data_IF_347334070627
#
_entry.id   IF_347334070627
#
_cell.length_a   1.000
_cell.length_b   1.000
_cell.length_c   1.000
_cell.angle_alpha   90.00
_cell.angle_beta   90.00
_cell.angle_gamma   90.00
#
_symmetry.space_group_name_H-M   'P 1'
#
loop_
_entity.id
_entity.type
_entity.pdbx_description
1 polymer ?
#
# COMPACT_ATOMS: atom_id res chain seq x y z
N UNK A 1 9.94 6.01 -7.30
CA UNK A 1 9.00 5.40 -7.10
C UNK A 1 9.07 4.48 -6.39
N UNK A 2 7.54 4.39 -5.52
CA UNK A 2 8.52 2.94 -4.25
C UNK A 2 6.35 2.74 -4.32
N UNK A 3 6.37 1.17 -3.47
CA UNK A 3 5.17 0.37 -3.69
C UNK A 3 5.56 -0.21 -2.24
N UNK A 4 4.51 0.14 -1.61
CA UNK A 4 4.83 -0.62 0.18
C UNK A 4 3.72 -1.33 0.21
N UNK A 5 3.59 -2.64 0.75
CA UNK A 5 3.05 -3.81 1.14
C UNK A 5 1.94 -4.25 -0.39
N UNK A 6 3.11 -4.27 -1.28
CA UNK A 6 2.37 -4.72 -2.66
C UNK A 6 1.76 -6.13 -2.82
N UNK A 7 0.56 -5.65 -3.66
CA UNK A 7 -0.18 -6.99 -3.67
C UNK A 7 -1.10 -7.29 -2.01
N UNK A 8 -1.08 -6.34 -1.74
CA UNK A 8 -1.98 -6.34 -0.80
C UNK A 8 -3.06 -5.00 -0.50
N UNK A 9 -4.20 -5.33 0.26
CA UNK A 9 -5.45 -4.36 -0.08
C UNK A 9 -4.99 -3.23 0.36
N UNK A 10 -3.43 -2.98 1.51
CA UNK A 10 -3.29 -1.53 1.64
C UNK A 10 -2.24 -1.31 1.22
N UNK A 11 -2.07 -1.58 -0.09
CA UNK A 11 -0.64 -1.22 -1.16
C UNK A 11 -0.87 0.14 -0.95
N UNK A 12 0.29 1.06 -0.92
CA UNK A 12 0.48 2.50 -0.88
C UNK A 12 1.45 2.72 -2.11
N UNK A 13 0.95 3.67 -2.67
CA UNK A 13 2.15 4.05 -3.87
C UNK A 13 2.66 5.50 -3.26
N UNK A 14 4.21 5.70 -3.34
CA UNK A 14 4.52 7.06 -2.88
C UNK A 14 5.62 7.20 -3.74
N UNK A 15 5.86 8.78 -3.79
CA UNK A 15 6.93 10.12 -4.42
C UNK A 15 7.53 10.14 -3.51
N UNK A 16 9.24 9.69 -4.19
CA UNK A 16 9.98 9.94 -2.77
C UNK A 16 11.19 10.02 -4.21
N UNK A 17 11.95 11.36 -3.57
CA UNK A 17 13.23 12.08 -4.07
C UNK A 17 14.08 10.99 -3.61
N UNK A 18 15.03 10.98 -4.67
CA UNK A 18 16.65 10.43 -4.15
C UNK A 18 17.61 11.14 -5.32
N UNK A 19 18.94 10.33 -4.43
CA UNK A 19 19.62 10.83 -5.49
C UNK A 19 20.49 9.44 -6.52
N UNK A 20 20.31 9.91 -8.02
CA UNK A 20 20.68 8.86 -8.93
C UNK A 20 21.91 7.97 -8.73
N UNK A 21 22.81 8.23 -8.03
CA UNK A 21 23.95 7.51 -7.81
C UNK A 21 24.16 6.44 -6.76
N UNK A 22 23.00 6.79 -5.87
CA UNK A 22 22.36 6.26 -4.64
C UNK A 22 21.66 4.84 -5.21
N UNK A 23 21.06 5.15 -6.24
CA UNK A 23 20.24 3.55 -6.78
C UNK A 23 20.89 2.51 -7.27
N UNK A 24 20.31 1.59 -6.53
CA UNK A 24 20.83 -0.25 -6.89
C UNK A 24 20.45 -0.34 -8.41
N UNK A 25 21.04 -1.03 -9.15
CA UNK A 25 20.75 -1.62 -10.74
C UNK A 25 20.14 -1.80 -11.03
N UNK A 26 18.91 -2.61 -10.16
CA UNK A 26 17.64 -3.16 -10.19
C UNK A 26 16.76 -1.61 -10.42
N UNK A 27 17.01 -0.77 -9.92
CA UNK A 27 15.97 1.04 -10.33
C UNK A 27 16.72 0.92 -12.60
N UNK A 28 14.96 1.43 -12.79
CA UNK A 28 15.04 1.93 -14.02
C UNK A 28 14.28 3.32 -14.37
N UNK A 29 15.46 3.93 -14.98
CA UNK A 29 14.85 5.31 -15.38
C UNK A 29 13.52 5.11 -16.37
N UNK A 30 12.49 6.10 -16.03
CA UNK A 30 11.80 7.00 -16.78
C UNK A 30 11.55 8.28 -16.79
N UNK A 31 12.03 8.30 -18.39
CA UNK A 31 12.02 10.37 -18.51
C UNK A 31 10.36 10.81 -19.02
N UNK A 32 10.50 11.92 -17.93
CA UNK A 32 9.58 13.09 -17.86
C UNK A 32 9.57 14.05 -18.15
N UNK A 33 9.08 15.08 -18.83
CA UNK A 33 9.68 16.17 -19.11
C UNK A 33 9.79 17.05 -17.79
N UNK A 34 11.35 17.39 -17.26
CA UNK A 34 12.01 18.46 -15.85
C UNK A 34 11.72 17.46 -15.36
N UNK A 35 11.76 15.81 -14.79
CA UNK A 35 12.06 15.06 -13.99
C UNK A 35 12.45 13.78 -14.51
N UNK A 36 12.82 13.04 -14.05
CA UNK A 36 13.07 11.70 -14.47
C UNK A 36 12.10 10.18 -12.87
N UNK A 37 11.47 9.47 -13.52
CA UNK A 37 10.95 8.62 -12.27
C UNK A 37 11.99 7.03 -12.60
N UNK A 38 12.05 6.99 -11.13
CA UNK A 38 13.00 5.58 -11.08
C UNK A 38 12.15 4.48 -10.47
N UNK A 39 12.13 3.27 -10.83
CA UNK A 39 11.31 2.20 -9.87
C UNK A 39 11.98 1.02 -9.82
N UNK A 40 12.49 0.16 -9.07
CA UNK A 40 12.51 -0.73 -8.72
C UNK A 40 12.10 -1.72 -9.76
N UNK A 41 12.86 -2.90 -10.20
CA UNK A 41 12.32 -4.44 -10.76
C UNK A 41 11.02 -4.91 -10.35
N UNK A 42 11.28 -4.76 -8.86
CA UNK A 42 10.39 -5.69 -7.87
C UNK A 42 8.73 -4.99 -7.85
N UNK A 43 9.13 -3.85 -8.62
CA UNK A 43 7.63 -2.82 -8.63
C UNK A 43 7.11 -2.73 -10.17
N UNK A 44 7.48 -3.20 -10.78
CA UNK A 44 6.82 -2.87 -12.20
C UNK A 44 5.30 -3.60 -12.63
N UNK A 45 5.39 -5.10 -12.05
CA UNK A 45 3.88 -5.63 -11.81
C UNK A 45 3.24 -4.62 -11.80
N UNK A 46 3.18 -4.46 -10.02
CA UNK A 46 2.36 -3.41 -9.54
C UNK A 46 2.24 -1.93 -9.96
N UNK A 47 3.06 -1.60 -10.61
CA UNK A 47 3.38 -0.35 -11.77
C UNK A 47 2.42 -0.38 -12.96
N UNK A 48 2.23 -1.74 -13.22
CA UNK A 48 1.65 -1.44 -14.67
C UNK A 48 -0.05 -0.86 -14.80
N UNK A 49 0.46 -0.41 -15.69
CA UNK A 49 -0.93 1.00 -16.53
C UNK A 49 -1.47 1.33 -15.71
N UNK A 50 -0.07 2.12 -14.31
CA UNK A 50 -0.15 3.95 -14.11
C UNK A 50 -0.22 4.92 -14.48
N UNK A 51 -1.03 5.87 -14.09
CA UNK A 51 -0.89 7.04 -14.30
C UNK A 51 -0.07 8.06 -13.40
N UNK A 52 0.35 9.16 -13.97
CA UNK A 52 0.66 10.09 -13.18
C UNK A 52 -0.24 11.35 -13.83
N UNK A 53 -0.70 12.23 -13.17
CA UNK A 53 -1.74 12.80 -13.15
C UNK A 53 -0.86 14.20 -12.10
N UNK A 54 -0.81 16.02 -12.88
CA UNK A 54 -1.04 17.34 -11.86
C UNK A 54 -2.32 17.39 -11.50
N UNK A 55 -2.80 17.30 -10.51
CA UNK A 55 -4.29 17.80 -9.80
C UNK A 55 -3.79 19.59 -9.77
N UNK A 56 -4.25 20.11 -9.90
CA UNK A 56 -4.87 21.54 -9.32
C UNK A 56 -5.65 22.01 -8.49
N UNK A 57 -5.77 22.41 -7.30
CA UNK A 57 -6.42 22.45 -6.15
C UNK A 57 -6.30 24.59 -5.97
N UNK A 58 -7.11 25.09 -6.49
CA UNK A 58 -6.93 26.40 -6.92
C UNK A 58 -5.60 27.22 -7.21
N UNK A 59 -4.59 27.28 -6.27
CA UNK A 59 -3.56 27.83 -6.40
C UNK A 59 -2.22 26.75 -6.29
N UNK A 60 -2.53 25.69 -5.59
CA UNK A 60 -1.76 24.69 -5.21
C UNK A 60 -1.55 23.54 -6.50
N UNK A 61 -0.91 23.19 -6.87
CA UNK A 61 -0.42 21.78 -7.88
C UNK A 61 0.41 20.88 -7.61
N UNK A 62 -0.61 19.48 -7.17
CA UNK A 62 0.42 18.60 -6.89
C UNK A 62 0.22 17.38 -7.92
N UNK A 63 1.13 16.86 -7.25
CA UNK A 63 1.31 15.37 -8.45
C UNK A 63 0.54 14.56 -7.79
N UNK A 64 -0.46 13.37 -8.12
CA UNK A 64 -1.05 12.11 -8.06
C UNK A 64 -0.56 11.12 -9.04
N UNK A 65 -0.73 10.29 -8.28
CA UNK A 65 -0.76 8.46 -8.95
C UNK A 65 -2.15 7.79 -8.86
N UNK A 66 -2.25 7.02 -9.89
CA UNK A 66 -3.01 6.01 -10.30
C UNK A 66 -2.18 4.59 -10.52
N UNK A 67 -2.04 3.90 -9.54
CA UNK A 67 -1.59 2.76 -9.60
C UNK A 67 -3.01 1.56 -9.90
N UNK A 68 -3.57 1.36 -10.51
CA UNK A 68 -4.27 0.07 -10.66
C UNK A 68 -4.21 -1.22 -9.78
N UNK A 69 -2.81 -1.70 -10.27
CA UNK A 69 -2.16 -3.26 -9.98
C UNK A 69 -1.71 -2.97 -8.61
N UNK A 70 -1.34 -1.89 -8.10
CA UNK A 70 -0.75 -1.63 -6.99
C UNK A 70 -1.38 -2.66 -5.67
N UNK A 71 -2.72 -2.69 -5.33
CA UNK A 71 -3.56 -3.54 -4.67
C UNK A 71 -4.05 -4.62 -4.95
N UNK A 72 -3.94 -5.40 -3.93
CA UNK A 72 -4.86 -6.82 -3.71
C UNK A 72 -6.10 -6.77 -4.24
N UNK A 73 -6.51 -7.94 -4.97
CA UNK A 73 -7.69 -8.17 -5.36
C UNK A 73 -8.54 -8.24 -3.77
N UNK A 74 -9.85 -8.15 -3.00
CA UNK A 74 -10.87 -8.35 -2.27
C UNK A 74 -10.83 -10.08 -2.66
N UNK A 75 -10.77 -10.68 -1.51
CA UNK A 75 -11.15 -12.60 -0.83
C UNK A 75 -12.26 -12.59 -1.90
N UNK A 76 -12.23 -13.35 -2.64
CA UNK A 76 -13.39 -14.30 -3.18
C UNK A 76 -14.66 -14.83 -2.07
N UNK A 77 -15.64 -14.52 -2.44
CA UNK A 77 -16.91 -15.28 -1.48
C UNK A 77 -16.48 -16.52 -1.00
N UNK A 78 -15.94 -17.82 -2.17
CA UNK A 78 -15.46 -19.06 -1.36
C UNK A 78 -14.24 -19.16 -0.98
N UNK A 79 -13.24 -17.80 -0.36
CA UNK A 79 -11.90 -17.91 0.06
C UNK A 79 -12.18 -18.52 1.86
N UNK A 80 -10.67 -18.74 2.50
CA UNK A 80 -10.92 -19.21 4.00
C UNK A 80 -11.53 -18.11 4.38
N UNK A 81 -12.31 -18.38 5.28
CA UNK A 81 -12.29 -17.30 7.15
C UNK A 81 -11.59 -16.60 7.24
N UNK A 82 -10.23 -17.07 7.14
CA UNK A 82 -9.07 -16.35 7.66
C UNK A 82 -8.39 -15.33 7.18
N UNK A 83 -8.59 -15.54 5.41
CA UNK A 83 -8.23 -14.41 4.68
C UNK A 83 -9.11 -13.22 4.50
N UNK A 84 -10.64 -13.73 4.67
CA UNK A 84 -11.82 -12.62 4.40
C UNK A 84 -10.98 -11.51 6.05
N UNK A 85 -11.42 -12.25 7.28
CA UNK A 85 -11.03 -11.59 8.37
C UNK A 85 -9.08 -10.76 8.20
N UNK A 86 -8.49 -11.34 7.81
CA UNK A 86 -7.33 -10.45 7.39
C UNK A 86 -7.70 -9.35 6.68
N UNK A 87 -8.17 -9.57 5.67
CA UNK A 87 -8.47 -8.58 4.37
C UNK A 87 -8.80 -7.45 5.19
N UNK A 88 -10.04 -7.43 6.19
CA UNK A 88 -11.08 -6.65 6.53
C UNK A 88 -9.61 -5.96 7.67
N UNK A 89 -9.33 -6.77 8.57
CA UNK A 89 -8.41 -5.69 9.57
C UNK A 89 -7.40 -4.91 8.96
N UNK A 90 -6.82 -5.63 7.50
CA UNK A 90 -5.77 -4.66 6.91
C UNK A 90 -6.42 -3.56 6.01
N UNK A 91 -7.11 -3.76 5.74
CA UNK A 91 -7.87 -2.81 4.75
C UNK A 91 -8.78 -1.67 5.65
N UNK A 92 -9.76 -2.12 6.64
CA UNK A 92 -10.84 -1.21 7.31
C UNK A 92 -9.97 -0.85 8.74
N UNK A 93 -10.05 -2.13 9.53
CA UNK A 93 -9.94 -1.90 11.09
C UNK A 93 -8.08 -1.12 11.07
N UNK A 94 -7.26 -1.42 11.02
CA UNK A 94 -5.67 -1.22 11.08
C UNK A 94 -5.76 0.25 10.79
N UNK A 95 -6.27 1.05 9.43
CA UNK A 95 -5.90 2.26 9.15
C UNK A 95 -6.79 3.34 9.76
N UNK A 96 -7.93 2.27 10.71
CA UNK A 96 -8.38 3.43 11.58
C UNK A 96 -7.54 3.16 13.55
N UNK A 97 -7.18 2.46 13.58
CA UNK A 97 -6.47 2.61 14.60
C UNK A 97 -5.23 3.27 14.28
N UNK A 98 -4.28 3.28 13.58
CA UNK A 98 -2.85 3.68 13.18
C UNK A 98 -3.52 5.10 13.14
N UNK A 99 -4.69 5.90 13.00
CA UNK A 99 -4.58 6.87 12.85
C UNK A 99 -4.93 7.57 14.40
N UNK A 100 -5.08 6.98 15.63
CA UNK A 100 -4.15 6.93 16.61
C UNK A 100 -3.16 6.45 17.67
N UNK A 101 -2.52 5.95 16.62
CA UNK A 101 -1.10 5.04 16.86
C UNK A 101 -1.57 3.52 17.32
N UNK A 102 -2.04 3.20 17.21
CA UNK A 102 -2.83 1.55 17.39
C UNK A 102 -2.97 0.79 16.43
N UNK A 103 -2.84 -0.57 16.26
CA UNK A 103 -3.05 -1.51 15.63
C UNK A 103 -3.47 -3.17 16.14
N UNK A 104 -4.11 -3.55 15.67
CA UNK A 104 -4.55 -5.29 15.42
C UNK A 104 -4.07 -6.12 14.53
N UNK A 105 -4.00 -7.25 15.31
CA UNK A 105 -3.14 -8.18 14.29
C UNK A 105 -4.12 -9.41 15.04
N UNK A 106 -4.35 -10.57 13.30
CA UNK A 106 -4.84 -12.14 13.67
C UNK A 106 -4.09 -12.68 14.49
N UNK A 107 -4.77 -13.67 16.03
CA UNK A 107 -3.27 -14.34 16.03
C UNK A 107 -4.07 -15.70 15.57
N UNK A 108 -5.37 -16.23 15.79
CA UNK A 108 -5.86 -17.40 15.51
C UNK A 108 -7.07 -17.55 15.17
N UNK A 109 -7.84 -18.95 14.19
CA UNK A 109 -9.56 -18.80 14.60
C UNK A 109 -9.27 -20.08 15.35
N UNK A 110 -10.06 -20.16 16.33
CA UNK A 110 -9.97 -21.31 16.69
C UNK A 110 -11.05 -22.41 16.19
N UNK A 111 -11.06 -23.86 16.31
CA UNK A 111 -12.10 -24.74 16.01
C UNK A 111 -13.59 -24.56 16.34
N UNK A 112 -13.63 -23.28 17.44
CA UNK A 112 -15.27 -23.59 17.35
C UNK A 112 -15.68 -22.17 16.92
N UNK A 113 -14.85 -21.69 16.27
CA UNK A 113 -14.91 -20.18 15.14
C UNK A 113 -15.16 -18.93 15.89
N UNK A 114 -14.18 -19.12 17.18
CA UNK A 114 -13.79 -18.00 17.94
C UNK A 114 -12.70 -17.12 17.25
N UNK A 115 -12.45 -15.57 16.85
CA UNK A 115 -11.57 -14.89 16.31
C UNK A 115 -10.53 -14.78 17.52
N UNK A 116 -9.35 -14.95 17.91
CA UNK A 116 -8.33 -14.39 18.78
C UNK A 116 -7.39 -12.90 18.00
N UNK A 117 -7.30 -12.20 18.79
CA UNK A 117 -7.06 -11.07 18.25
C UNK A 117 -6.28 -10.02 19.05
N UNK A 118 -4.70 -9.75 18.29
CA UNK A 118 -3.84 -8.87 19.49
C UNK A 118 -4.17 -7.33 19.34
N UNK A 119 -4.47 -6.54 20.01
CA UNK A 119 -4.63 -5.21 20.11
C UNK A 119 -2.86 -4.63 20.71
N UNK A 120 -2.32 -3.66 19.56
CA UNK A 120 -1.17 -3.14 20.74
C UNK A 120 -1.38 -1.39 19.81
N UNK A 121 -0.43 -0.51 20.75
CA UNK A 121 -0.40 0.61 20.14
C UNK A 121 -0.05 1.62 21.82
N UNK A 122 0.05 3.18 20.96
CA UNK A 122 0.54 4.40 22.47
C UNK A 122 -0.75 4.34 22.71
N UNK A 123 -0.65 5.39 23.38
CA UNK A 123 -1.83 5.92 24.96
C UNK A 123 -2.65 6.31 24.43
N UNK A 124 -2.90 6.29 22.48
CA UNK A 124 -4.06 6.58 22.46
C UNK A 124 -4.74 5.26 21.37
N UNK A 125 -3.82 4.51 21.26
CA UNK A 125 -4.09 3.54 19.81
C UNK A 125 -4.86 2.19 20.51
#
# INVERSE_FOLDING_TARGET
VDVEKAGTPVATVTFNFCITNDLPESYNEYPYKGFSAYIDDSNNEYLKDSRVAMKIDGATKKLTITAPNAKGEAPKDDAPLEEKILFTIVTEINPNLASHGGFVELVEITKKKEVVLNFGGGCQG
#
